data_IF_661892746604
#
_entry.id   IF_661892746604
#
_cell.length_a   1.000
_cell.length_b   1.000
_cell.length_c   1.000
_cell.angle_alpha   90.00
_cell.angle_beta   90.00
_cell.angle_gamma   90.00
#
_symmetry.space_group_name_H-M   'P 1'
#
loop_
_entity.id
_entity.type
_entity.pdbx_description
1 polymer ?
#
# COMPACT_ATOMS: atom_id res chain seq x y z
N UNK A 1 6.16 -8.47 8.55
CA UNK A 1 6.00 -7.72 7.16
C UNK A 1 6.62 -6.28 7.47
N UNK A 2 7.79 -6.20 6.42
CA UNK A 2 8.51 -4.78 6.29
C UNK A 2 7.60 -3.44 5.41
N UNK A 3 8.25 -2.47 5.05
CA UNK A 3 7.70 -1.67 4.68
C UNK A 3 7.80 -1.62 3.13
N UNK A 4 9.06 -2.10 2.45
CA UNK A 4 9.57 -2.89 1.75
C UNK A 4 8.22 -3.82 0.81
N UNK A 5 8.86 -4.74 1.79
CA UNK A 5 7.87 -6.43 1.30
C UNK A 5 6.23 -5.95 0.96
N UNK A 6 5.64 -4.99 1.80
CA UNK A 6 4.24 -4.53 1.34
C UNK A 6 4.27 -3.81 0.52
N UNK A 7 5.39 -2.56 -0.14
CA UNK A 7 5.65 -1.49 -1.42
C UNK A 7 5.43 -2.83 -2.42
N UNK A 8 6.41 -4.00 -2.48
CA UNK A 8 6.45 -4.79 -2.89
C UNK A 8 5.51 -5.75 -3.60
N UNK A 9 4.76 -5.97 -2.77
CA UNK A 9 3.27 -6.46 -2.50
C UNK A 9 2.13 -6.04 -3.67
N UNK A 10 2.32 -4.92 -2.88
CA UNK A 10 1.20 -3.85 -3.73
C UNK A 10 1.83 -3.41 -5.17
N UNK A 11 2.94 -3.29 -4.96
CA UNK A 11 3.19 -3.33 -6.95
C UNK A 11 2.81 -4.51 -7.61
N UNK A 12 3.36 -5.47 -7.02
CA UNK A 12 3.26 -6.81 -7.76
C UNK A 12 1.61 -7.17 -7.48
N UNK A 13 1.04 -7.22 -7.27
CA UNK A 13 -0.22 -7.10 -7.48
C UNK A 13 -1.02 -6.49 -8.17
N UNK A 14 -0.97 -5.40 -7.87
CA UNK A 14 -1.34 -4.34 -8.61
C UNK A 14 -1.24 -4.59 -10.37
N UNK A 15 -0.15 -5.33 -10.58
CA UNK A 15 0.84 -5.24 -11.99
C UNK A 15 -0.31 -6.50 -12.41
N UNK A 16 -0.39 -7.27 -11.91
CA UNK A 16 -0.84 -8.61 -12.42
C UNK A 16 -2.16 -8.62 -12.36
N UNK A 17 -2.90 -7.39 -11.67
CA UNK A 17 -4.38 -7.97 -11.97
C UNK A 17 -5.20 -6.62 -12.68
N UNK A 18 -4.12 -5.67 -13.08
CA UNK A 18 -4.47 -4.38 -13.04
C UNK A 18 -3.23 -4.04 -14.45
N UNK A 19 -2.39 -4.45 -15.07
CA UNK A 19 -1.58 -4.14 -15.52
C UNK A 19 -0.45 -3.33 -15.51
N UNK A 20 -0.21 -2.03 -16.78
CA UNK A 20 0.69 -0.88 -16.26
C UNK A 20 1.99 -1.34 -16.07
N UNK A 21 3.15 0.01 -15.36
CA UNK A 21 4.27 -0.55 -15.38
C UNK A 21 4.56 -0.41 -13.69
N UNK A 22 5.66 -1.18 -13.33
CA UNK A 22 6.05 -1.13 -11.73
C UNK A 22 6.27 0.37 -11.04
N UNK A 23 6.69 1.28 -12.12
CA UNK A 23 7.15 2.95 -11.98
C UNK A 23 5.77 3.71 -11.37
N UNK A 24 4.80 2.96 -12.83
CA UNK A 24 3.36 3.52 -12.50
C UNK A 24 3.08 3.46 -10.88
N UNK A 25 2.75 2.71 -10.50
CA UNK A 25 1.89 1.69 -9.50
C UNK A 25 3.34 2.60 -7.86
N UNK A 26 4.39 2.78 -8.32
CA UNK A 26 5.03 3.21 -7.11
C UNK A 26 4.95 4.26 -7.08
N UNK A 27 4.65 5.22 -8.32
CA UNK A 27 4.51 6.43 -8.26
C UNK A 27 3.41 7.30 -7.37
N UNK A 28 2.14 6.02 -8.02
CA UNK A 28 0.75 6.19 -7.05
C UNK A 28 0.51 5.85 -5.75
N UNK A 29 2.03 4.73 -5.56
CA UNK A 29 1.59 4.36 -3.85
C UNK A 29 2.18 5.48 -3.23
N UNK A 30 3.26 5.62 -3.35
CA UNK A 30 3.95 6.95 -3.14
C UNK A 30 4.99 6.60 -1.65
N UNK A 31 5.01 7.14 -1.12
CA UNK A 31 5.67 5.98 0.38
C UNK A 31 4.95 5.93 1.54
N UNK A 32 5.33 5.12 1.90
CA UNK A 32 4.13 4.48 3.00
C UNK A 32 4.94 4.96 4.24
N UNK A 33 3.99 5.54 4.96
CA UNK A 33 4.02 6.16 6.87
C UNK A 33 4.12 5.10 8.10
N UNK A 34 4.94 5.10 8.43
CA UNK A 34 4.48 4.19 9.31
C UNK A 34 4.68 4.92 10.66
N UNK A 35 3.70 4.17 11.59
CA UNK A 35 2.89 4.98 13.14
C UNK A 35 3.76 4.22 13.77
N UNK A 36 3.81 4.55 15.50
CA UNK A 36 4.11 4.03 16.35
C UNK A 36 2.73 3.18 16.82
N UNK A 37 2.69 1.83 17.51
CA UNK A 37 1.74 1.21 17.54
C UNK A 37 0.91 1.74 18.78
N UNK A 38 1.58 2.53 19.97
CA UNK A 38 1.09 3.34 21.00
C UNK A 38 -0.23 4.30 20.69
N UNK A 39 0.01 4.76 19.24
CA UNK A 39 -0.81 5.93 18.82
C UNK A 39 -1.72 5.37 17.69
N UNK A 40 -1.59 4.11 17.10
CA UNK A 40 -2.10 3.28 16.11
C UNK A 40 -2.22 1.90 16.48
N UNK A 41 -3.20 1.55 17.38
CA UNK A 41 -2.69 0.52 18.05
C UNK A 41 -3.82 -0.79 17.20
N UNK A 42 -4.37 -0.26 15.64
CA UNK A 42 -5.02 -1.27 15.02
C UNK A 42 -4.42 -1.24 13.68
N UNK A 43 -3.85 -0.66 13.14
CA UNK A 43 -2.63 -0.72 11.66
C UNK A 43 -1.96 0.34 12.08
N UNK A 44 -0.57 0.22 12.09
CA UNK A 44 0.80 1.05 12.20
C UNK A 44 1.27 1.90 10.70
N UNK A 45 0.77 1.85 9.58
CA UNK A 45 1.16 2.07 8.10
C UNK A 45 -0.06 2.66 7.83
N UNK A 46 0.45 4.03 6.87
CA UNK A 46 -0.62 4.47 6.22
C UNK A 46 0.24 4.72 4.52
N UNK A 47 -0.72 5.02 3.51
CA UNK A 47 -0.33 5.64 2.58
C UNK A 47 -1.45 6.58 1.93
N UNK A 48 -0.88 7.64 0.82
CA UNK A 48 -1.88 8.52 0.60
C UNK A 48 -1.65 8.88 -1.21
N UNK A 49 -2.31 7.82 -1.72
CA UNK A 49 -2.35 7.84 -3.40
C UNK A 49 -2.54 9.12 -4.24
N UNK A 50 -1.28 9.33 -5.16
CA UNK A 50 -2.04 10.46 -5.57
C UNK A 50 -1.62 9.64 -7.25
N UNK A 51 -3.08 9.88 -7.70
CA UNK A 51 -3.09 9.42 -9.23
C UNK A 51 -4.67 9.58 -10.18
N UNK A 52 -5.04 8.83 -11.16
CA UNK A 52 -5.97 8.82 -11.68
C UNK A 52 -6.98 8.20 -10.77
N UNK A 53 -8.13 8.65 -11.21
CA UNK A 53 -9.41 8.40 -10.06
C UNK A 53 -9.34 6.64 -10.30
N UNK A 54 -9.41 6.28 -11.25
CA UNK A 54 -9.98 4.79 -11.23
C UNK A 54 -8.56 3.72 -10.74
N UNK A 55 -7.29 4.10 -10.92
CA UNK A 55 -6.16 3.79 -10.54
C UNK A 55 -6.30 3.90 -8.82
N UNK A 56 -6.26 5.08 -8.28
CA UNK A 56 -6.80 5.13 -6.91
C UNK A 56 -7.18 4.01 -6.26
N UNK A 57 -8.64 4.18 -6.65
CA UNK A 57 -9.99 2.92 -6.24
C UNK A 57 -9.50 1.66 -6.17
N UNK A 58 -8.80 1.28 -6.79
CA UNK A 58 -7.94 0.13 -7.12
C UNK A 58 -7.23 -0.27 -6.01
N UNK A 59 -6.24 0.55 -5.92
CA UNK A 59 -5.04 1.06 -5.23
C UNK A 59 -5.98 0.72 -3.34
N UNK A 60 -7.13 1.73 -3.24
CA UNK A 60 -7.37 1.78 -1.88
C UNK A 60 -8.11 0.43 -1.58
N UNK A 61 -8.52 0.09 -2.63
CA UNK A 61 -9.30 -1.58 -2.34
C UNK A 61 -8.26 -2.78 -2.27
N UNK A 62 -7.13 -2.40 -2.47
CA UNK A 62 -5.90 -3.33 -2.07
C UNK A 62 -5.74 -3.06 -0.66
N UNK A 63 -5.41 -1.83 -0.43
CA UNK A 63 -5.23 -1.34 1.12
C UNK A 63 -5.92 -1.61 2.44
N UNK A 64 -6.86 -1.99 1.92
CA UNK A 64 -7.88 -2.13 2.85
C UNK A 64 -7.70 -4.01 2.88
N UNK A 65 -7.84 -4.59 2.10
CA UNK A 65 -7.35 -6.40 2.30
C UNK A 65 -5.78 -6.77 2.89
N UNK A 66 -5.31 -5.22 2.00
CA UNK A 66 -4.43 -5.44 3.32
C UNK A 66 -3.60 -4.96 4.45
N UNK A 67 -4.38 -4.26 5.22
CA UNK A 67 -4.53 -3.52 6.32
C UNK A 67 -5.38 -5.05 7.25
N UNK A 68 -6.32 -5.41 6.55
CA UNK A 68 -6.88 -6.73 7.20
C UNK A 68 -6.08 -7.94 7.59
N UNK A 69 -4.59 -8.23 6.68
CA UNK A 69 -3.92 -9.00 6.37
C UNK A 69 -2.68 -8.80 6.86
N UNK A 70 -2.09 -7.54 7.34
CA UNK A 70 -1.33 -7.09 7.79
C UNK A 70 -0.69 -5.79 8.54
N UNK A 71 -1.97 -5.74 9.41
CA UNK A 71 -1.87 -4.59 10.18
C UNK A 71 -1.22 -3.82 10.51
N UNK A 72 0.54 -4.68 10.87
CA UNK A 72 1.54 -4.16 11.44
C UNK A 72 2.48 -4.49 10.46
N UNK A 73 3.80 -3.43 10.54
CA UNK A 73 4.61 -3.50 9.20
C UNK A 73 5.80 -3.13 10.49
N UNK A 74 7.09 -3.48 9.64
CA UNK A 74 8.07 -3.21 10.33
C UNK A 74 9.26 -1.88 9.58
N UNK A 75 9.86 -1.25 9.57
CA UNK A 75 10.62 -0.66 8.56
C UNK A 75 11.34 -1.80 7.81
#
# INVERSE_FOLDING_TARGET
>A
MTVDKLTDLLVAKLLRDHGKSKHHWRTLIGPIRLYSRATHPHCNWSVTPTGPFADVARLETLLDELRLAHPFVTA
#
